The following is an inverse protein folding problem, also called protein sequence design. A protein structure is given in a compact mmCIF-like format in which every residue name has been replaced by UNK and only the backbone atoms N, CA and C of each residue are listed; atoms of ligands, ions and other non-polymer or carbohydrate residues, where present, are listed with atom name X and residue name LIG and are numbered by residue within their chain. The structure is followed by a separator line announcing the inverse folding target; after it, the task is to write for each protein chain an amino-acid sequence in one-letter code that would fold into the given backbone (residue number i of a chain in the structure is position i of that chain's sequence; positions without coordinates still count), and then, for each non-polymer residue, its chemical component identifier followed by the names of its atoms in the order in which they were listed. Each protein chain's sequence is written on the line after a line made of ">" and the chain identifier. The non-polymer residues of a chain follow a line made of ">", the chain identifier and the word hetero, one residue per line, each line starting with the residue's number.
data_IF_365361209512
#
_entry.id   IF_365361209512
#
_cell.length_a   1.000
_cell.length_b   1.000
_cell.length_c   1.000
_cell.angle_alpha   90.00
_cell.angle_beta   90.00
_cell.angle_gamma   90.00
#
_symmetry.space_group_name_H-M   'P 1'
#
loop_
_entity.id
_entity.type
_entity.pdbx_description
1 polymer ?
#
# COMPACT_ATOMS: atom_id res chain seq x y z
N UNK A 1 9.38 16.63 -6.47
CA UNK A 1 8.12 15.82 -5.73
C UNK A 1 8.17 14.46 -6.58
N UNK A 2 7.13 13.37 -6.01
CA UNK A 2 7.63 12.17 -6.97
C UNK A 2 6.28 12.17 -7.71
N UNK A 3 5.99 12.25 -9.09
CA UNK A 3 4.81 12.28 -9.40
C UNK A 3 4.26 10.42 -9.73
N UNK A 4 3.60 10.13 -8.19
CA UNK A 4 2.63 9.39 -7.87
C UNK A 4 1.19 9.26 -8.97
N UNK A 5 0.84 8.32 -9.13
CA UNK A 5 -0.48 7.81 -9.70
C UNK A 5 -1.44 8.01 -8.94
N UNK A 6 -2.72 8.81 -8.76
CA UNK A 6 -3.87 9.39 -8.32
C UNK A 6 -4.59 7.88 -7.92
N UNK A 7 -4.48 7.57 -6.45
CA UNK A 7 -5.17 6.76 -5.84
C UNK A 7 -6.57 6.66 -6.18
N UNK A 8 -6.70 5.61 -7.17
CA UNK A 8 -8.64 5.25 -7.48
C UNK A 8 -8.38 3.89 -7.71
N UNK A 9 -9.28 2.92 -8.13
CA UNK A 9 -9.64 1.78 -8.26
C UNK A 9 -8.79 1.79 -9.70
N UNK A 10 -8.48 2.11 -10.92
CA UNK A 10 -7.46 1.95 -11.49
C UNK A 10 -6.11 1.52 -11.37
N UNK A 11 -5.66 2.56 -10.24
CA UNK A 11 -4.13 2.24 -9.79
C UNK A 11 -4.40 0.95 -8.82
N UNK A 12 -5.64 0.70 -7.88
CA UNK A 12 -5.49 -0.43 -7.40
C UNK A 12 -5.43 -1.91 -8.74
N UNK A 13 -5.99 -1.79 -9.50
CA UNK A 13 -5.88 -3.47 -10.63
C UNK A 13 -4.13 -2.80 -11.17
N UNK A 14 -4.02 -1.69 -11.64
CA UNK A 14 -2.56 -1.55 -11.76
C UNK A 14 -1.65 -2.05 -10.91
N UNK A 15 -1.72 -2.03 -9.80
CA UNK A 15 -1.19 -2.72 -8.66
C UNK A 15 -1.30 -4.06 -9.12
N UNK A 16 -2.19 -4.68 -8.98
CA UNK A 16 -2.50 -6.12 -9.20
C UNK A 16 -1.89 -6.97 -10.37
N UNK A 17 -2.64 -6.08 -11.25
CA UNK A 17 -1.88 -6.26 -12.63
C UNK A 17 -0.29 -6.38 -13.57
N UNK A 18 0.91 -5.98 -11.75
CA UNK A 18 1.99 -5.52 -12.34
C UNK A 18 2.07 -4.55 -13.31
N UNK A 19 1.46 -3.58 -13.49
CA UNK A 19 1.65 -2.58 -14.29
C UNK A 19 2.27 -1.53 -14.12
N UNK A 20 2.17 -1.12 -12.49
CA UNK A 20 3.43 -0.59 -11.65
C UNK A 20 4.63 -0.89 -11.47
N UNK A 21 5.57 -0.34 -11.37
CA UNK A 21 6.30 -0.87 -10.91
C UNK A 21 7.04 -1.12 -9.54
N UNK A 22 7.89 -2.14 -8.72
CA UNK A 22 7.45 -2.16 -7.41
C UNK A 22 7.77 -0.82 -6.43
N UNK A 23 8.76 0.19 -6.88
CA UNK A 23 9.81 1.51 -6.00
C UNK A 23 7.58 2.04 -6.06
N UNK A 24 6.97 2.33 -7.73
CA UNK A 24 6.19 3.26 -7.34
C UNK A 24 5.19 2.33 -6.46
N UNK A 25 5.11 1.39 -5.79
CA UNK A 25 4.26 0.88 -5.32
C UNK A 25 4.51 1.06 -3.53
N UNK A 26 5.58 1.13 -3.20
CA UNK A 26 6.38 1.49 -2.28
C UNK A 26 6.15 2.50 -1.84
N UNK A 27 6.32 3.97 -2.94
CA UNK A 27 6.52 5.18 -2.58
C UNK A 27 4.72 5.79 -3.04
N UNK A 28 3.85 5.30 -3.10
CA UNK A 28 2.08 5.03 -2.86
C UNK A 28 2.23 4.81 -1.26
N UNK A 29 2.87 3.28 -0.60
CA UNK A 29 2.48 3.20 0.37
C UNK A 29 2.85 4.16 1.40
N UNK A 30 4.46 4.51 1.52
CA UNK A 30 4.91 5.74 2.02
C UNK A 30 4.30 6.75 2.11
N UNK A 31 3.87 7.16 1.34
CA UNK A 31 2.93 8.81 0.72
C UNK A 31 1.61 8.47 2.14
N UNK A 32 0.88 7.86 1.39
CA UNK A 32 -0.52 7.54 2.36
C UNK A 32 0.14 6.55 3.72
N UNK A 33 0.83 5.94 3.79
CA UNK A 33 0.94 6.07 5.89
C UNK A 33 1.49 7.57 6.16
N UNK A 34 1.93 8.25 5.23
CA UNK A 34 2.32 9.75 6.33
C UNK A 34 3.80 10.04 5.76
N UNK A 35 4.89 9.41 5.50
CA UNK A 35 6.08 9.28 5.19
C UNK A 35 5.76 10.34 4.00
N UNK A 36 7.02 11.44 4.19
CA UNK A 36 7.48 12.64 3.46
C UNK A 36 9.09 12.67 3.21
N UNK A 37 9.48 12.55 2.40
CA UNK A 37 10.95 12.50 2.18
C UNK A 37 11.61 14.42 1.79
N UNK A 38 12.40 14.63 2.79
CA UNK A 38 12.79 15.80 3.11
C UNK A 38 13.86 15.99 2.35
N UNK A 39 13.99 16.70 0.79
CA UNK A 39 14.88 16.63 -0.25
C UNK A 39 15.64 18.17 0.45
N UNK A 40 15.50 18.85 1.35
CA UNK A 40 16.44 19.63 1.45
C UNK A 40 17.18 19.12 3.22
N UNK A 41 17.10 18.45 3.64
CA UNK A 41 17.67 17.68 5.05
C UNK A 41 17.98 16.54 4.77
N UNK A 42 17.75 15.88 3.57
CA UNK A 42 18.51 14.39 3.08
C UNK A 42 17.21 13.34 4.26
N UNK A 43 15.99 14.24 4.83
CA UNK A 43 15.83 12.94 5.96
C UNK A 43 13.99 12.59 6.19
N UNK A 44 13.83 11.19 6.41
CA UNK A 44 12.31 11.29 6.18
C UNK A 44 11.56 11.81 7.08
N UNK A 45 10.44 12.74 6.88
CA UNK A 45 9.43 13.33 7.77
C UNK A 45 8.46 12.14 8.31
N UNK A 46 8.27 11.74 9.43
CA UNK A 46 7.34 10.99 9.99
C UNK A 46 6.44 11.34 11.10
N UNK A 47 6.41 12.75 11.06
CA UNK A 47 5.12 13.24 11.73
C UNK A 47 3.90 13.16 11.53
N UNK A 48 3.53 12.88 10.05
CA UNK A 48 1.73 12.24 9.40
C UNK A 48 2.04 10.81 10.03
N UNK A 49 2.76 10.02 10.08
CA UNK A 49 3.19 8.62 10.29
C UNK A 49 2.20 7.79 11.88
N UNK A 50 1.37 7.16 11.81
CA UNK A 50 0.88 6.80 12.88
C UNK A 50 2.03 6.32 13.99
N UNK A 51 2.22 6.58 15.47
CA UNK A 51 3.31 6.34 16.58
C UNK A 51 3.69 5.12 15.95
N UNK A 52 2.92 4.15 15.80
CA UNK A 52 3.23 2.67 15.99
C UNK A 52 4.09 1.77 14.79
N UNK A 53 3.85 2.93 13.75
CA UNK A 53 4.90 2.49 12.59
C UNK A 53 6.09 3.18 12.67
N UNK A 54 6.07 4.66 13.68
CA UNK A 54 7.67 5.56 13.88
C UNK A 54 8.09 4.39 14.59
N UNK A 55 7.64 4.12 15.69
CA UNK A 55 8.66 3.80 16.54
C UNK A 55 9.59 2.52 15.84
N UNK A 56 8.71 1.12 15.13
CA UNK A 56 9.36 0.15 14.26
C UNK A 56 10.17 0.60 12.90
N UNK A 57 9.45 1.83 12.42
CA UNK A 57 9.74 2.27 11.02
C UNK A 57 10.60 3.71 11.27
N UNK A 58 11.32 4.00 11.30
CA UNK A 58 11.37 5.73 11.35
C UNK A 58 12.11 6.18 10.03
N UNK A 59 12.16 4.79 9.09
CA UNK A 59 12.48 5.06 7.61
C UNK A 59 11.21 4.41 7.14
N UNK A 60 11.04 4.70 6.17
CA UNK A 60 9.50 3.75 5.00
C UNK A 60 10.38 2.07 4.82
N UNK A 61 10.12 1.25 5.43
CA UNK A 61 10.30 -0.01 4.70
C UNK A 61 9.68 -0.51 3.34
N UNK A 62 10.86 -1.34 2.23
CA UNK A 62 10.07 -1.75 1.21
C UNK A 62 9.57 -2.95 1.63
N UNK A 63 7.93 -3.02 1.35
CA UNK A 63 6.81 -3.69 1.45
C UNK A 63 6.48 -4.90 0.93
N UNK A 64 7.54 -4.73 -0.61
CA UNK A 64 7.87 -5.31 -1.62
C UNK A 64 8.61 -6.61 -1.18
N UNK A 65 9.13 -6.36 -0.48
CA UNK A 65 10.74 -7.08 -0.20
C UNK A 65 10.56 -7.73 1.56
N UNK A 66 9.91 -6.73 2.36
CA UNK A 66 9.98 -7.35 3.94
C UNK A 66 9.18 -7.57 4.08
N UNK A 67 9.21 -9.29 4.59
CA UNK A 67 7.92 -9.70 5.22
C UNK A 67 7.72 -8.88 6.55
N UNK A 68 8.37 -8.49 7.71
CA UNK A 68 7.68 -7.80 8.71
C UNK A 68 7.04 -7.02 8.34
N UNK A 69 7.16 -5.95 7.24
CA UNK A 69 6.31 -4.71 7.08
C UNK A 69 5.15 -5.20 6.50
N UNK A 70 5.22 -6.28 5.19
CA UNK A 70 3.77 -6.55 4.72
C UNK A 70 2.72 -7.02 5.85
N UNK A 71 3.43 -7.90 6.87
CA UNK A 71 2.73 -8.80 7.70
C UNK A 71 2.26 -7.86 8.74
N UNK A 72 2.73 -6.81 9.49
CA UNK A 72 2.31 -5.16 10.04
C UNK A 72 0.94 -4.32 9.61
N UNK A 73 1.49 -4.26 7.76
CA UNK A 73 0.10 -3.75 7.33
C UNK A 73 -0.99 -4.26 6.99
N UNK A 74 -0.77 -5.91 6.83
CA UNK A 74 -2.18 -6.73 6.99
C UNK A 74 -2.87 -6.79 8.21
N UNK A 75 -2.08 -6.37 9.46
CA UNK A 75 -2.56 -6.30 10.73
C UNK A 75 -3.28 -4.86 11.06
N UNK A 76 -2.95 -3.51 10.35
CA UNK A 76 -3.48 -2.54 10.66
C UNK A 76 -4.73 -2.06 9.35
N UNK A 77 -4.82 -3.35 9.04
CA UNK A 77 -6.27 -3.48 7.93
C UNK A 77 -7.28 -4.01 8.91
N UNK A 78 -8.60 -3.17 9.55
CA UNK A 78 -9.79 -3.94 10.11
C UNK A 78 -10.14 -4.82 9.57
N UNK A 79 -10.89 -5.85 10.47
CA UNK A 79 -11.29 -6.91 10.03
C UNK A 79 -12.49 -6.68 9.05
N UNK A 80 -13.64 -5.67 9.14
CA UNK A 80 -14.18 -5.21 7.83
C UNK A 80 -13.95 -5.36 6.53
N UNK A 81 -12.59 -4.43 6.59
CA UNK A 81 -12.02 -3.93 5.30
C UNK A 81 -10.74 -5.23 4.60
N UNK A 82 -10.72 -6.43 5.57
CA UNK A 82 -9.92 -7.43 5.02
C UNK A 82 -10.59 -8.31 3.64
N UNK A 83 -11.27 -8.27 3.09
CA UNK A 83 -12.35 -8.21 1.79
C UNK A 83 -12.42 -7.58 1.03
N UNK A 84 -11.87 -6.02 1.25
CA UNK A 84 -12.69 -5.07 0.27
C UNK A 84 -12.43 -5.20 -1.30
N UNK A 85 -10.70 -5.88 -1.37
CA UNK A 85 -10.61 -6.71 -3.03
C UNK A 85 -11.83 -7.18 -3.93
N UNK A 86 -12.07 -8.06 -2.96
CA UNK A 86 -13.03 -9.01 -3.38
C UNK A 86 -14.92 -8.27 -3.54
N UNK A 87 -15.19 -7.02 -2.63
CA UNK A 87 -16.44 -6.61 -2.25
C UNK A 87 -16.22 -5.74 -3.19
N UNK A 88 -15.58 -4.70 -3.18
CA UNK A 88 -15.98 -3.60 -4.45
C UNK A 88 -15.29 -3.77 -5.42
N UNK A 89 -13.61 -4.70 -5.96
CA UNK A 89 -13.58 -4.98 -6.52
C UNK A 89 -13.39 -5.95 -7.66
N UNK A 90 -14.53 -6.97 -7.05
CA UNK A 90 -14.34 -8.32 -7.36
C UNK A 90 -13.39 -9.23 -7.56
N UNK A 91 -12.53 -8.84 -7.30
CA UNK A 91 -11.03 -9.88 -7.40
C UNK A 91 -11.36 -10.82 -6.76
N UNK A 92 -11.02 -11.87 -7.09
CA UNK A 92 -11.44 -13.38 -7.35
C UNK A 92 -9.86 -14.18 -6.96
N UNK A 93 -8.82 -13.61 -6.73
CA UNK A 93 -7.11 -13.60 -6.46
C UNK A 93 -6.65 -14.13 -7.51
N UNK A 94 -5.08 -14.49 -7.82
CA UNK A 94 -4.70 -14.76 -8.98
C UNK A 94 -4.68 -15.83 -9.74
N UNK A 95 -4.70 -15.98 -10.83
CA UNK A 95 -4.92 -17.35 -11.42
C UNK A 95 -3.38 -18.72 -11.04
N UNK A 96 -4.31 -19.72 -11.16
CA UNK A 96 -3.37 -21.00 -10.69
C UNK A 96 -2.11 -20.55 -11.49
N UNK A 97 -0.80 -20.84 -11.02
CA UNK A 97 0.25 -20.75 -11.59
C UNK A 97 0.90 -19.20 -10.99
N UNK A 98 0.09 -17.63 -11.34
CA UNK A 98 0.56 -16.25 -11.33
C UNK A 98 0.73 -16.14 -10.07
N UNK A 99 0.78 -17.34 -8.56
CA UNK A 99 0.28 -16.41 -7.42
C UNK A 99 1.90 -17.25 -6.79
N UNK A 100 2.69 -16.15 -6.29
CA UNK A 100 4.04 -16.10 -5.86
C UNK A 100 4.13 -15.10 -4.68
N UNK A 101 4.98 -14.98 -3.95
CA UNK A 101 5.26 -14.12 -2.78
C UNK A 101 5.31 -12.65 -3.29
N UNK A 102 5.39 -12.41 -3.98
CA UNK A 102 5.89 -11.05 -4.72
C UNK A 102 4.09 -10.79 -5.47
N UNK A 103 3.37 -11.37 -5.85
CA UNK A 103 1.84 -10.84 -6.27
C UNK A 103 1.35 -11.26 -4.60
N UNK A 104 1.63 -11.86 -3.93
CA UNK A 104 0.79 -11.91 -2.55
C UNK A 104 1.07 -10.79 -2.14
N UNK A 105 2.45 -9.97 -2.02
CA UNK A 105 2.32 -8.89 -1.10
C UNK A 105 2.07 -7.39 -1.84
N UNK A 106 1.64 -7.51 -3.11
CA UNK A 106 1.38 -6.38 -3.82
C UNK A 106 -0.34 -6.12 -3.39
N UNK A 107 -1.11 -7.49 -3.79
CA UNK A 107 -2.61 -7.87 -3.43
C UNK A 107 -2.81 -7.36 -1.62
N UNK A 108 -1.44 -7.25 -0.69
CA UNK A 108 -1.64 -6.57 0.39
C UNK A 108 -1.78 -5.31 -0.09
N UNK A 109 -0.53 -5.35 -0.36
CA UNK A 109 -0.36 -3.41 -0.82
C UNK A 109 -2.35 -2.55 -1.33
N UNK A 110 -2.23 -3.71 -2.07
CA UNK A 110 -3.35 -3.05 -3.25
C UNK A 110 -4.74 -2.99 -2.40
N UNK A 111 -4.95 -4.18 -0.82
CA UNK A 111 -5.55 -3.93 0.18
C UNK A 111 -5.82 -3.10 0.76
N UNK A 112 -4.26 -2.66 1.27
CA UNK A 112 -4.09 -1.71 2.43
C UNK A 112 -4.81 -0.08 1.97
N UNK A 113 -4.47 0.10 0.65
CA UNK A 113 -4.94 1.44 -0.16
C UNK A 113 -6.29 1.51 -0.23
N UNK A 114 -6.97 0.20 -0.77
CA UNK A 114 -8.30 0.30 -0.79
C UNK A 114 -8.92 0.58 0.37
N UNK A 115 -8.48 0.05 1.70
CA UNK A 115 -9.32 0.26 3.04
C UNK A 115 -8.90 1.75 3.13
N UNK A 116 -7.62 2.63 3.19
CA UNK A 116 -7.43 3.92 3.33
C UNK A 116 -8.49 4.67 2.28
N UNK A 117 -8.25 4.24 0.76
CA UNK A 117 -9.72 5.20 0.13
C UNK A 117 -10.90 4.72 1.04
N UNK A 118 -11.72 3.50 1.21
CA UNK A 118 -12.53 3.71 2.21
C UNK A 118 -12.96 4.17 3.60
N UNK A 119 -11.74 4.27 3.84
CA UNK A 119 -11.90 4.92 5.33
C UNK A 119 -11.68 6.81 5.35
N UNK A 120 -11.22 7.14 4.17
CA UNK A 120 -11.37 8.77 3.81
C UNK A 120 -12.39 9.76 2.80
N UNK A 121 -13.33 8.29 2.09
CA UNK A 121 -13.83 8.97 1.25
C UNK A 121 -13.48 8.96 0.16
N UNK A 122 -12.44 8.06 -0.60
CA UNK A 122 -11.82 8.37 -1.63
C UNK A 122 -12.86 7.70 -2.51
N UNK A 123 -13.14 8.15 -3.10
CA UNK A 123 -14.34 7.39 -4.28
C UNK A 123 -13.78 6.52 -4.99
N UNK A 124 -13.95 5.53 -4.73
CA UNK A 124 -13.77 4.08 -5.90
C UNK A 124 -15.26 4.14 -6.80
N UNK A 125 -14.83 5.45 -7.84
CA UNK A 125 -15.79 5.48 -8.84
C UNK A 125 -15.27 4.44 -10.16
#
# INVERSE_FOLDING_TARGET
>A
MFELPPLNTNTIWSILNEEIDDDTVNKLLWYYLGYRYNSTTGQWDITEVNPEWQEDYPEPPNFLESRPATVKLTRSIPKENKQLLKEKLGFKGYKIGEFGPRQTRRATAANWLLNYMEQNGIASV
#
